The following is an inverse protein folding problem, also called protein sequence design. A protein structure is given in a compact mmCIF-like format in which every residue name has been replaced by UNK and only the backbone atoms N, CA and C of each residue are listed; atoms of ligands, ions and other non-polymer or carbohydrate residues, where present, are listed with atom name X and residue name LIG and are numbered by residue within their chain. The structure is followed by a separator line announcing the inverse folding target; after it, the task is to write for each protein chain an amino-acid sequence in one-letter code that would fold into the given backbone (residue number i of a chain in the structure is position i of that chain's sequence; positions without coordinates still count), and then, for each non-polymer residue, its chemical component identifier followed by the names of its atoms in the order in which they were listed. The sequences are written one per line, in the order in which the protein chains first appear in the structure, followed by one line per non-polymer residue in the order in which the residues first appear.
data_IF_140265331847
#
_entry.id   IF_140265331847
#
_cell.length_a   1.000
_cell.length_b   1.000
_cell.length_c   1.000
_cell.angle_alpha   90.00
_cell.angle_beta   90.00
_cell.angle_gamma   90.00
#
_symmetry.space_group_name_H-M   'P 1'
#
loop_
_entity.id
_entity.type
_entity.pdbx_description
1 polymer ?
#
# COMPACT_ATOMS: atom_id res chain seq x y z
N UNK A 1 11.62 -8.69 -18.80
CA UNK A 1 11.76 -8.82 -17.44
C UNK A 1 11.29 -7.98 -16.70
N UNK A 2 11.89 -6.48 -17.20
CA UNK A 2 12.04 -5.40 -16.42
C UNK A 2 10.42 -4.80 -16.59
N UNK A 3 9.72 -5.11 -17.49
CA UNK A 3 8.38 -4.74 -18.32
C UNK A 3 7.87 -5.29 -17.07
N UNK A 4 7.44 -6.26 -16.16
CA UNK A 4 6.86 -6.81 -15.59
C UNK A 4 6.47 -6.19 -14.08
N UNK A 5 7.68 -5.95 -13.99
CA UNK A 5 7.90 -4.97 -12.58
C UNK A 5 7.36 -3.78 -12.56
N UNK A 6 7.93 -3.03 -13.94
CA UNK A 6 7.50 -1.86 -13.96
C UNK A 6 5.60 -2.04 -13.92
N UNK A 7 4.89 -2.80 -14.37
CA UNK A 7 3.66 -3.21 -14.62
C UNK A 7 3.11 -3.48 -12.98
N UNK A 8 3.61 -4.14 -12.39
CA UNK A 8 3.54 -4.18 -10.65
C UNK A 8 3.43 -2.66 -9.78
N UNK A 9 4.55 -2.44 -10.27
CA UNK A 9 5.08 -1.44 -9.34
C UNK A 9 3.72 -0.10 -9.78
N UNK A 10 3.85 -0.14 -10.84
CA UNK A 10 3.14 1.18 -11.77
C UNK A 10 1.31 1.32 -11.74
N UNK A 11 0.90 -0.29 -11.61
CA UNK A 11 -0.39 -0.83 -11.48
C UNK A 11 -0.67 -0.82 -10.31
N UNK A 12 -0.20 -1.61 -9.07
CA UNK A 12 -0.13 -1.23 -7.61
C UNK A 12 0.00 -0.36 -7.20
N UNK A 13 0.60 0.91 -7.09
CA UNK A 13 0.50 2.60 -7.14
C UNK A 13 -0.80 2.94 -7.61
N UNK A 14 -1.27 2.76 -8.98
CA UNK A 14 -2.40 3.58 -9.59
C UNK A 14 -3.43 2.55 -8.85
N UNK A 15 -3.08 1.50 -8.57
CA UNK A 15 -4.74 0.64 -7.81
C UNK A 15 -5.27 1.35 -6.35
N UNK A 16 -3.55 1.53 -5.37
CA UNK A 16 -3.59 1.74 -3.92
C UNK A 16 -4.45 2.94 -4.06
N UNK A 17 -3.99 4.16 -5.09
CA UNK A 17 -4.21 5.47 -5.05
C UNK A 17 -5.86 5.75 -5.97
N UNK A 18 -5.96 4.85 -6.59
CA UNK A 18 -8.17 4.81 -6.79
C UNK A 18 -8.46 4.35 -5.87
N UNK A 19 -8.17 3.25 -4.97
CA UNK A 19 -9.26 3.16 -4.24
C UNK A 19 -9.13 3.57 -3.03
N UNK A 20 -7.58 4.62 -2.50
CA UNK A 20 -8.01 5.56 -1.61
C UNK A 20 -8.98 6.66 -2.19
N UNK A 21 -9.07 6.74 -3.21
CA UNK A 21 -9.89 7.91 -3.50
C UNK A 21 -11.51 7.34 -3.68
N UNK A 22 -11.55 5.81 -4.50
CA UNK A 22 -13.17 5.54 -4.87
C UNK A 22 -13.77 5.41 -3.77
N UNK A 23 -12.80 4.58 -2.26
CA UNK A 23 -13.90 4.13 -1.63
C UNK A 23 -14.48 5.44 -0.78
N UNK A 24 -13.94 6.65 0.16
CA UNK A 24 -14.22 7.82 0.85
C UNK A 24 -15.04 8.45 -0.38
N UNK A 25 -15.11 8.77 -1.55
CA UNK A 25 -16.21 9.70 -2.34
C UNK A 25 -17.24 8.88 -2.16
N UNK A 26 -17.12 7.12 -2.91
CA UNK A 26 -18.46 6.23 -3.01
C UNK A 26 -19.27 7.35 -1.35
N UNK A 27 -18.69 7.21 -0.57
CA UNK A 27 -19.92 7.08 1.10
C UNK A 27 -19.77 9.17 1.46
N UNK A 28 -18.93 9.49 0.56
CA UNK A 28 -18.72 10.88 1.07
C UNK A 28 -20.28 11.68 1.44
N UNK A 29 -21.09 11.58 1.07
CA UNK A 29 -22.29 12.08 1.44
C UNK A 29 -22.92 11.42 2.69
N UNK A 30 -22.11 10.55 3.80
CA UNK A 30 -22.52 9.64 4.66
C UNK A 30 -21.42 10.33 5.50
N UNK A 31 -20.43 10.86 5.53
CA UNK A 31 -19.64 11.06 6.33
C UNK A 31 -19.97 12.60 6.89
N UNK A 32 -19.37 12.38 8.27
CA UNK A 32 -19.23 13.82 8.76
C UNK A 32 -18.56 15.05 8.09
N UNK A 33 -18.40 16.25 8.01
CA UNK A 33 -17.42 17.36 8.48
C UNK A 33 -16.88 17.41 9.03
N UNK A 34 -16.01 18.08 10.02
CA UNK A 34 -14.63 17.16 9.33
C UNK A 34 -14.74 15.68 9.97
N UNK A 35 -13.90 14.79 9.59
CA UNK A 35 -13.68 13.31 9.86
C UNK A 35 -13.00 13.21 11.42
N UNK A 36 -13.30 12.00 11.89
CA UNK A 36 -12.25 11.65 12.77
C UNK A 36 -10.94 10.99 12.50
N UNK A 37 -9.60 11.09 12.38
CA UNK A 37 -8.45 10.76 12.26
C UNK A 37 -7.34 10.11 12.75
N UNK A 38 -7.65 10.63 13.99
CA UNK A 38 -6.72 9.49 15.09
C UNK A 38 -7.61 9.59 16.10
N UNK A 39 -7.19 8.43 16.69
CA UNK A 39 -7.79 8.25 18.22
C UNK A 39 -7.05 7.83 18.98
N UNK A 40 -7.22 7.98 20.08
CA UNK A 40 -6.33 7.83 21.78
C UNK A 40 -6.16 6.70 21.81
N UNK A 41 -5.48 5.68 22.73
CA UNK A 41 -5.52 4.16 23.38
C UNK A 41 -6.90 3.80 23.93
N UNK A 42 -7.68 4.88 24.06
CA UNK A 42 -9.01 4.02 24.93
C UNK A 42 -10.00 4.28 23.54
N UNK A 43 -9.42 4.40 22.07
CA UNK A 43 -10.48 4.77 21.25
C UNK A 43 -11.53 5.60 21.12
N UNK A 44 -10.70 6.77 21.65
CA UNK A 44 -11.87 8.57 21.87
C UNK A 44 -11.21 9.05 20.33
N UNK A 45 -11.75 9.70 19.88
CA UNK A 45 -11.08 10.39 19.06
C UNK A 45 -10.34 11.23 19.26
N UNK A 46 -9.09 11.87 19.10
CA UNK A 46 -7.98 13.08 18.93
C UNK A 46 -8.00 13.91 18.28
N UNK A 47 -7.85 13.92 17.20
CA UNK A 47 -7.76 14.60 16.21
C UNK A 47 -8.80 14.41 15.08
N UNK A 48 -9.09 15.45 13.91
CA UNK A 48 -9.77 15.91 12.85
C UNK A 48 -9.68 16.00 11.51
N UNK A 49 -9.93 16.16 10.81
CA UNK A 49 -9.40 16.41 9.28
C UNK A 49 -10.52 16.86 8.27
N UNK A 50 -10.76 17.95 7.63
CA UNK A 50 -11.68 17.91 6.62
C UNK A 50 -10.93 16.64 5.46
N UNK A 51 -12.39 16.10 4.56
CA UNK A 51 -11.93 14.71 4.33
C UNK A 51 -10.80 14.86 3.36
N UNK A 52 -11.28 16.03 2.23
CA UNK A 52 -9.99 16.10 1.49
C UNK A 52 -8.74 16.67 1.66
N UNK A 53 -8.10 17.23 2.51
CA UNK A 53 -6.89 17.31 2.78
C UNK A 53 -6.46 15.88 3.69
N UNK A 54 -7.03 15.12 4.17
CA UNK A 54 -6.73 13.39 4.67
C UNK A 54 -6.29 13.04 3.51
N UNK A 55 -7.59 12.93 2.68
CA UNK A 55 -6.82 12.26 1.10
C UNK A 55 -5.76 12.85 0.53
N UNK A 56 -5.84 14.16 0.58
CA UNK A 56 -4.46 14.57 -0.42
C UNK A 56 -2.88 14.33 0.64
N UNK A 57 -3.09 14.18 2.04
CA UNK A 57 -1.85 14.38 2.89
C UNK A 57 -1.41 12.85 2.34
N UNK A 58 -2.61 11.54 2.75
CA UNK A 58 -2.31 9.61 2.86
C UNK A 58 -2.00 10.08 1.05
N UNK A 59 -2.10 10.24 0.10
CA UNK A 59 -2.26 10.16 -1.24
C UNK A 59 -0.97 10.71 -1.32
N UNK A 60 -0.06 11.92 -0.91
CA UNK A 60 1.17 12.35 -1.52
C UNK A 60 1.77 11.65 -0.83
N UNK A 61 1.69 11.28 0.78
CA UNK A 61 2.61 10.12 0.99
C UNK A 61 3.15 8.96 0.76
N UNK A 62 1.61 8.22 0.24
CA UNK A 62 1.77 7.04 -0.70
C UNK A 62 2.31 7.23 -1.85
N UNK A 63 2.57 8.27 -2.55
CA UNK A 63 3.24 8.51 -4.01
C UNK A 63 5.25 8.45 -3.60
N UNK A 64 5.14 8.86 -2.76
CA UNK A 64 6.57 9.70 -1.52
C UNK A 64 6.93 8.20 -1.62
N UNK A 65 6.50 7.15 -0.61
CA UNK A 65 6.60 5.89 -0.48
C UNK A 65 6.93 5.12 -2.09
N UNK A 66 6.12 5.72 -2.25
CA UNK A 66 6.48 4.43 -4.10
C UNK A 66 7.09 5.05 -4.96
N UNK A 67 7.43 6.45 -4.53
CA UNK A 67 8.85 6.46 -5.23
C UNK A 67 9.88 6.60 -5.02
N UNK A 68 10.52 6.07 -3.38
CA UNK A 68 11.57 6.07 -2.98
C UNK A 68 11.71 4.46 -3.22
N UNK A 69 10.95 3.63 -3.14
CA UNK A 69 10.84 2.53 -3.64
C UNK A 69 11.12 1.97 -4.54
N UNK A 70 10.26 2.99 -5.27
CA UNK A 70 10.60 2.51 -7.11
C UNK A 70 11.83 2.80 -7.90
N UNK A 71 12.46 3.79 -6.98
CA UNK A 71 13.87 4.05 -7.12
C UNK A 71 14.79 3.39 -7.24
N UNK A 72 14.90 2.99 -5.89
CA UNK A 72 15.49 1.87 -5.36
C UNK A 72 15.74 0.64 -6.26
N UNK A 73 14.42 0.29 -6.58
CA UNK A 73 14.36 -1.08 -7.47
C UNK A 73 14.87 -0.43 -8.99
N UNK A 74 14.35 0.25 -9.90
CA UNK A 74 14.67 0.05 -11.30
C UNK A 74 15.75 1.40 -11.32
N UNK A 75 16.57 1.63 -10.61
CA UNK A 75 17.81 2.61 -10.82
C UNK A 75 18.74 1.49 -10.89
N UNK A 76 18.62 0.23 -10.53
CA UNK A 76 19.99 -0.65 -10.38
C UNK A 76 20.49 -0.32 -9.40
N UNK A 77 20.13 0.05 -7.94
CA UNK A 77 21.04 0.53 -6.99
C UNK A 77 21.11 -1.00 -6.43
N UNK A 78 19.28 -1.69 -6.11
CA UNK A 78 19.29 -2.76 -5.61
C UNK A 78 19.80 -3.97 -6.42
N UNK A 79 20.55 -4.93 -6.27
CA UNK A 79 20.85 -6.36 -6.17
C UNK A 79 19.87 -6.79 -6.65
N UNK A 80 19.66 -8.06 -7.23
CA UNK A 80 17.94 -8.73 -7.47
C UNK A 80 17.51 -9.53 -6.32
N UNK A 81 18.11 -9.91 -5.44
CA UNK A 81 17.49 -9.88 -4.22
C UNK A 81 17.23 -8.47 -3.67
N UNK A 82 17.27 -7.84 -3.57
CA UNK A 82 16.58 -6.29 -3.32
C UNK A 82 15.78 -6.31 -4.26
N UNK A 83 15.47 -6.47 -5.39
CA UNK A 83 13.76 -6.29 -5.77
C UNK A 83 12.92 -7.25 -5.01
N UNK A 84 12.97 -8.19 -4.58
CA UNK A 84 12.18 -8.86 -3.98
C UNK A 84 11.81 -8.06 -2.47
N UNK A 85 12.18 -7.56 -1.35
CA UNK A 85 12.41 -6.85 -0.72
C UNK A 85 11.55 -5.31 -0.80
N UNK A 86 12.12 -5.10 -2.23
CA UNK A 86 11.60 -3.55 -2.95
C UNK A 86 10.18 -3.89 -2.73
N UNK A 87 9.79 -4.78 -3.51
CA UNK A 87 8.33 -5.45 -3.55
C UNK A 87 7.60 -5.68 -2.99
N UNK A 88 7.97 -6.22 -1.71
CA UNK A 88 7.53 -6.80 -0.76
C UNK A 88 7.36 -5.35 0.23
N UNK A 89 7.96 -4.99 0.50
CA UNK A 89 7.73 -3.41 1.36
C UNK A 89 6.65 -2.57 0.50
N UNK A 90 6.74 -2.60 -1.18
CA UNK A 90 5.66 -1.92 -1.96
C UNK A 90 3.93 -2.02 -1.93
N UNK A 91 4.16 -3.52 -1.53
CA UNK A 91 2.95 -4.49 -1.07
C UNK A 91 2.73 -4.19 0.17
N UNK A 92 3.05 -4.29 1.23
CA UNK A 92 3.26 -4.00 2.76
C UNK A 92 2.15 -2.64 3.26
N UNK A 93 3.08 -1.90 2.60
CA UNK A 93 3.39 -0.50 2.54
C UNK A 93 1.77 0.36 2.32
N UNK A 94 1.42 -0.39 0.65
CA UNK A 94 0.38 -0.41 0.06
C UNK A 94 -1.44 -0.53 0.68
N UNK A 95 -0.61 -1.80 0.66
CA UNK A 95 -2.17 -2.32 1.97
C UNK A 95 -2.48 -1.54 2.67
N UNK A 96 -1.45 -1.34 3.84
CA UNK A 96 -1.71 -0.77 5.20
C UNK A 96 -2.07 0.67 4.70
N UNK A 97 -1.52 1.51 4.08
CA UNK A 97 -2.07 2.87 3.86
C UNK A 97 -3.31 2.82 2.91
N UNK A 98 -3.85 1.89 2.65
CA UNK A 98 -5.30 1.76 2.09
C UNK A 98 -5.65 1.03 3.08
N UNK A 99 -5.87 0.27 3.48
CA UNK A 99 -6.59 -0.25 4.92
C UNK A 99 -6.56 1.06 6.01
N UNK A 100 -5.75 1.76 6.03
CA UNK A 100 -5.94 2.93 7.30
C UNK A 100 -7.01 4.10 6.71
N UNK A 101 -6.98 4.30 5.32
CA UNK A 101 -7.89 5.06 4.64
C UNK A 101 -9.38 4.49 4.57
N UNK A 102 -9.53 3.33 4.46
CA UNK A 102 -10.86 2.41 4.29
C UNK A 102 -11.62 2.50 5.48
N UNK A 103 -10.35 1.94 7.02
CA UNK A 103 -11.32 1.96 8.07
C UNK A 103 -11.50 2.61 8.82
N UNK A 104 -10.77 4.37 8.25
CA UNK A 104 -11.05 5.92 8.80
C UNK A 104 -12.01 6.02 8.00
N UNK A 105 -12.70 5.58 6.76
CA UNK A 105 -13.89 5.83 6.29
C UNK A 105 -14.94 4.97 7.00
N UNK A 106 -14.93 3.55 7.22
CA UNK A 106 -15.72 3.17 8.27
C UNK A 106 -16.22 3.76 9.23
N UNK A 107 -15.35 3.71 10.07
CA UNK A 107 -15.45 4.37 11.73
C UNK A 107 -16.52 5.28 11.47
N UNK A 108 -15.99 6.45 10.73
CA UNK A 108 -16.61 7.87 10.53
C UNK A 108 -18.42 7.71 9.34
N UNK A 109 -18.53 6.50 9.33
CA UNK A 109 -20.05 6.12 8.28
C UNK A 109 -20.89 6.37 9.38
N UNK A 110 -22.19 7.62 8.96
CA UNK A 110 -23.07 7.47 9.81
C UNK A 110 -22.84 8.17 11.03
N UNK A 111 -21.92 8.78 11.09
CA UNK A 111 -21.33 9.59 12.98
C UNK A 111 -22.20 10.83 12.09
N UNK A 112 -22.87 11.18 13.09
CA UNK A 112 -23.73 12.75 13.77
C UNK A 112 -22.04 13.93 13.61
N UNK A 113 -21.08 13.33 14.23
CA UNK A 113 -20.29 14.39 14.65
C UNK A 113 -19.11 13.59 14.49
N UNK A 114 -17.86 14.06 14.18
CA UNK A 114 -15.96 13.13 14.83
C UNK A 114 -15.98 12.77 16.08
N UNK A 115 -16.84 13.49 16.80
CA UNK A 115 -17.08 13.23 18.17
C UNK A 115 -17.29 11.88 18.52
N UNK A 116 -18.76 11.34 18.19
CA UNK A 116 -19.32 9.76 18.22
C UNK A 116 -18.38 8.87 17.72
N UNK A 117 -17.25 9.13 17.13
CA UNK A 117 -16.69 8.51 16.05
C UNK A 117 -15.43 7.24 16.98
N UNK A 118 -16.24 5.87 17.41
CA UNK A 118 -15.11 4.65 18.10
C UNK A 118 -14.37 4.07 16.77
N UNK A 119 -12.90 3.72 17.07
CA UNK A 119 -12.23 3.38 16.76
C UNK A 119 -12.79 1.67 15.97
N UNK A 120 -12.38 1.66 15.00
CA UNK A 120 -13.12 0.49 14.49
C UNK A 120 -12.82 -0.51 14.93
N UNK A 121 -13.29 -1.74 15.12
CA UNK A 121 -12.57 -3.61 15.42
C UNK A 121 -12.55 -3.93 14.15
N UNK A 122 -11.04 -3.50 13.62
CA UNK A 122 -10.87 -4.22 12.51
C UNK A 122 -9.01 -3.66 11.95
N UNK A 123 -8.20 -3.19 12.78
CA UNK A 123 -7.10 -3.36 12.86
C UNK A 123 -6.19 -4.38 12.23
N UNK A 124 -6.18 -5.39 13.01
CA UNK A 124 -5.85 -7.21 12.69
C UNK A 124 -5.81 -7.41 11.27
N UNK A 125 -6.88 -7.19 10.90
CA UNK A 125 -6.81 -7.01 9.37
C UNK A 125 -6.10 -6.66 7.96
N UNK A 126 -5.28 -5.61 8.77
CA UNK A 126 -4.40 -4.62 7.77
C UNK A 126 -3.50 -5.48 7.99
N UNK A 127 -2.89 -6.28 9.01
CA UNK A 127 -1.77 -7.32 8.94
C UNK A 127 -1.68 -8.41 8.34
N UNK A 128 -2.95 -8.86 7.87
CA UNK A 128 -3.20 -10.02 7.16
C UNK A 128 -3.00 -9.39 5.58
N UNK A 129 -4.07 -8.19 5.69
CA UNK A 129 -4.11 -8.02 4.07
C UNK A 129 -2.30 -7.54 3.94
N UNK A 130 -1.63 -6.89 4.72
CA UNK A 130 -0.38 -6.71 4.33
C UNK A 130 0.98 -7.38 3.93
N UNK A 131 0.93 -8.60 5.04
CA UNK A 131 0.83 -9.76 4.74
C UNK A 131 0.97 -10.50 3.55
N UNK A 132 -0.36 -10.81 2.90
CA UNK A 132 -0.98 -10.84 1.43
C UNK A 132 0.46 -10.03 0.16
N UNK A 133 -0.21 -8.87 0.53
CA UNK A 133 -0.15 -8.32 -0.81
C UNK A 133 1.53 -8.30 -0.52
N UNK A 134 2.50 -7.95 0.66
CA UNK A 134 3.79 -8.19 0.60
C UNK A 134 4.38 -9.35 0.15
N UNK A 135 3.93 -10.54 0.16
CA UNK A 135 3.85 -11.63 -0.26
C UNK A 135 3.77 -11.69 -1.51
N UNK A 136 2.62 -11.42 -2.21
CA UNK A 136 2.74 -11.32 -3.82
C UNK A 136 3.62 -10.65 -4.37
N UNK A 137 3.92 -9.10 -3.70
CA UNK A 137 4.96 -8.08 -4.32
C UNK A 137 6.69 -8.91 -4.29
N UNK A 138 6.68 -9.57 -2.91
CA UNK A 138 7.86 -10.73 -2.92
C UNK A 138 8.42 -11.84 -3.82
N UNK A 139 7.02 -12.17 -4.28
CA UNK A 139 6.90 -13.35 -5.39
C UNK A 139 6.94 -12.68 -7.05
N UNK A 140 6.46 -11.71 -7.29
CA UNK A 140 6.88 -11.05 -8.45
C UNK A 140 8.31 -10.43 -8.44
N UNK A 141 8.89 -9.65 -7.30
CA UNK A 141 10.53 -9.29 -7.16
C UNK A 141 10.97 -10.39 -7.35
N UNK A 142 11.06 -11.50 -6.70
CA UNK A 142 11.68 -13.02 -6.51
C UNK A 142 11.93 -13.53 -8.46
N UNK A 143 10.81 -13.43 -8.69
CA UNK A 143 10.87 -14.16 -10.57
C UNK A 143 11.71 -13.53 -11.31
N UNK A 144 11.67 -11.74 -10.83
CA UNK A 144 12.63 -11.42 -11.90
C UNK A 144 14.08 -11.65 -12.02
N UNK A 145 14.45 -12.67 -10.71
CA UNK A 145 16.18 -12.58 -10.33
C UNK A 145 16.47 -14.07 -11.13
N UNK A 146 15.06 -15.00 -11.70
CA UNK A 146 15.54 -15.92 -12.18
C UNK A 146 15.64 -16.32 -13.71
N UNK A 147 16.98 -16.79 -13.86
CA UNK A 147 17.36 -16.73 -15.19
C UNK A 147 17.81 -18.70 -15.68
N UNK A 148 17.56 -19.03 -16.54
CA UNK A 148 17.62 -20.86 -16.85
C UNK A 148 19.06 -21.17 -16.43
N UNK A 149 19.38 -21.72 -16.20
CA UNK A 149 20.32 -22.80 -16.50
C UNK A 149 21.25 -22.74 -17.77
N UNK A 150 22.31 -21.73 -17.91
CA UNK A 150 22.99 -21.62 -19.42
C UNK A 150 23.29 -22.98 -18.97
N UNK A 151 22.99 -24.37 -20.31
CA UNK A 151 24.33 -25.31 -20.47
C UNK A 151 25.21 -24.98 -20.22
N UNK A 152 26.65 -25.21 -19.68
CA UNK A 152 27.80 -25.32 -19.83
C UNK A 152 28.20 -26.80 -18.99
N UNK A 153 28.23 -27.26 -20.17
CA UNK A 153 28.23 -29.13 -19.55
C UNK A 153 28.26 -29.85 -20.75
N UNK A 154 28.66 -29.77 -21.90
CA UNK A 154 29.15 -30.44 -22.60
C UNK A 154 30.14 -29.92 -23.86
N UNK A 155 31.21 -30.44 -23.60
CA UNK A 155 32.47 -30.47 -25.29
C UNK A 155 33.63 -29.41 -24.56
N UNK A 156 34.47 -29.91 -23.57
CA UNK A 156 36.07 -29.85 -24.14
C UNK A 156 36.70 -30.86 -23.79
N UNK A 157 36.20 -31.98 -24.15
CA UNK A 157 37.35 -33.10 -24.21
C UNK A 157 37.71 -33.83 -25.30
N UNK A 158 38.82 -33.60 -25.68
CA UNK A 158 39.18 -33.92 -26.55
C UNK A 158 40.68 -32.95 -27.65
#
# INVERSE_FOLDING_TARGET
MRRRYLWFVGGWTLLVALLMLAVPMAVSSRLPDPIAVEWTFSGAPEDSSPLRDFLFGKLVWWLVVAAVWSVFGLGGVLQRRGLAWAGAALGVFGSTMLGTVVLTTVANLDAPSFRDVVDPPGSGWLLLAGALAGWLGWRLGSRSAEVPPTDRGVGAVR
#
